data_IF_067003922988
#
_entry.id   IF_067003922988
#
_cell.length_a   1.000
_cell.length_b   1.000
_cell.length_c   1.000
_cell.angle_alpha   90.00
_cell.angle_beta   90.00
_cell.angle_gamma   90.00
#
_symmetry.space_group_name_H-M   'P 1'
#
loop_
_entity.id
_entity.type
_entity.pdbx_description
1 polymer ?
#
# COMPACT_ATOMS: atom_id res chain seq x y z
N UNK A 1 22.39 6.09 18.01
CA UNK A 1 20.99 6.53 17.92
C UNK A 1 20.16 6.81 19.46
N UNK A 2 19.47 7.34 19.49
CA UNK A 2 18.63 8.09 20.84
C UNK A 2 17.34 6.92 20.49
N UNK A 3 16.70 7.06 21.58
CA UNK A 3 15.39 5.63 21.65
C UNK A 3 14.33 6.68 20.75
N UNK A 4 14.13 7.94 20.98
CA UNK A 4 13.27 9.36 20.12
C UNK A 4 13.61 8.53 18.66
N UNK A 5 14.83 8.87 18.42
CA UNK A 5 15.63 8.45 17.06
C UNK A 5 14.95 7.13 16.37
N UNK A 6 15.47 6.16 17.15
CA UNK A 6 14.82 4.72 17.07
C UNK A 6 13.59 4.72 16.79
N UNK A 7 12.80 5.45 17.39
CA UNK A 7 11.44 4.66 17.07
C UNK A 7 10.53 5.75 15.77
N UNK A 8 11.60 6.93 15.39
CA UNK A 8 11.01 7.60 14.39
C UNK A 8 11.58 6.87 12.86
N UNK A 9 12.61 6.25 13.22
CA UNK A 9 13.24 5.03 11.77
C UNK A 9 12.58 3.94 11.83
N UNK A 10 12.02 3.24 13.02
CA UNK A 10 11.26 2.29 13.09
C UNK A 10 9.82 2.56 12.34
N UNK A 11 9.23 3.44 12.77
CA UNK A 11 7.79 3.87 11.98
C UNK A 11 8.43 4.39 10.28
N UNK A 12 9.48 4.24 10.08
CA UNK A 12 10.03 4.73 8.69
C UNK A 12 10.17 3.49 8.25
N UNK A 13 10.06 2.53 8.87
CA UNK A 13 11.12 0.69 8.35
C UNK A 13 12.22 1.06 8.03
N UNK A 14 13.20 1.62 8.72
CA UNK A 14 14.20 2.09 7.97
C UNK A 14 15.40 0.72 9.20
N UNK A 15 16.38 -0.18 7.61
CA UNK A 15 17.22 -1.10 8.43
C UNK A 15 18.04 -0.73 9.62
N UNK A 16 18.16 -0.01 9.53
CA UNK A 16 19.45 0.88 10.70
C UNK A 16 18.38 0.29 12.17
N UNK A 17 17.06 0.44 12.22
CA UNK A 17 16.86 -0.03 13.68
C UNK A 17 16.94 -1.59 13.69
N UNK A 18 17.05 -3.12 12.60
CA UNK A 18 17.71 -3.99 13.47
C UNK A 18 19.20 -4.33 13.26
N UNK A 19 20.07 -3.40 12.83
CA UNK A 19 21.03 -3.43 13.22
C UNK A 19 21.76 -2.62 14.33
N UNK A 20 20.78 -1.25 14.49
CA UNK A 20 20.84 -0.90 16.62
C UNK A 20 20.53 -2.06 17.32
N UNK A 21 19.29 -2.77 17.35
CA UNK A 21 18.68 -3.85 18.22
C UNK A 21 19.95 -4.73 18.40
N UNK A 22 20.52 -5.11 17.03
CA UNK A 22 21.79 -6.23 17.34
C UNK A 22 23.02 -6.13 18.00
N UNK A 23 23.27 -4.69 17.72
CA UNK A 23 24.71 -3.86 18.81
C UNK A 23 23.96 -4.12 19.95
N UNK A 24 22.64 -3.58 20.54
CA UNK A 24 22.83 -3.54 22.04
C UNK A 24 21.21 -3.30 21.90
N UNK A 25 20.91 -5.25 22.14
CA UNK A 25 19.33 -4.81 22.17
C UNK A 25 19.07 -4.49 23.07
N UNK A 26 19.13 -4.72 24.36
CA UNK A 26 18.60 -3.79 25.51
C UNK A 26 17.76 -2.64 25.71
N UNK A 27 18.67 -2.03 24.98
CA UNK A 27 18.81 -0.33 24.62
C UNK A 27 17.19 0.01 24.17
N UNK A 28 16.84 -0.91 23.39
CA UNK A 28 15.42 -0.31 22.33
C UNK A 28 14.55 -1.48 22.81
N UNK A 29 14.75 -2.44 24.01
CA UNK A 29 13.65 -3.35 24.46
C UNK A 29 12.35 -2.77 24.81
N UNK A 30 12.04 -1.63 25.54
CA UNK A 30 10.59 -0.56 25.34
C UNK A 30 10.17 -0.66 24.11
N UNK A 31 10.92 -0.36 23.35
CA UNK A 31 10.55 0.26 21.48
C UNK A 31 10.03 -1.07 20.79
N UNK A 32 10.56 -2.06 20.91
CA UNK A 32 10.85 -3.08 20.45
C UNK A 32 8.88 -3.77 20.93
N UNK A 33 9.34 -3.68 22.44
CA UNK A 33 7.97 -4.34 22.77
C UNK A 33 6.26 -3.20 22.80
N UNK A 34 6.81 -1.88 22.36
CA UNK A 34 5.67 -1.22 21.92
C UNK A 34 5.66 -1.29 20.65
N UNK A 35 6.12 -1.73 19.52
CA UNK A 35 6.18 -2.28 18.19
C UNK A 35 4.95 -3.34 18.51
N UNK A 36 5.35 -4.15 19.02
CA UNK A 36 4.38 -5.83 19.67
C UNK A 36 3.12 -5.16 19.89
N UNK A 37 2.34 -4.16 20.11
CA UNK A 37 1.34 -3.62 20.49
C UNK A 37 0.77 -2.60 19.57
N UNK A 38 1.23 -2.26 18.85
CA UNK A 38 1.41 -1.07 18.02
C UNK A 38 1.64 -1.41 16.39
N UNK A 39 0.65 -1.47 15.16
CA UNK A 39 0.88 -1.38 14.15
C UNK A 39 1.80 -0.24 13.68
N UNK A 40 2.65 -0.36 12.92
CA UNK A 40 3.69 0.50 12.46
C UNK A 40 3.99 0.71 10.71
N UNK A 41 2.94 0.28 10.70
CA UNK A 41 3.03 0.59 9.09
C UNK A 41 2.51 2.04 8.70
N UNK A 42 3.02 2.78 7.63
CA UNK A 42 2.55 3.91 7.42
C UNK A 42 1.40 4.00 6.76
N UNK A 43 0.94 2.95 5.83
CA UNK A 43 -0.22 2.36 4.71
C UNK A 43 -0.27 1.10 4.59
N UNK A 44 -0.87 0.31 5.60
CA UNK A 44 -0.66 -0.94 5.56
C UNK A 44 -1.72 -1.73 4.17
N UNK A 45 -2.59 -0.91 3.56
CA UNK A 45 -3.10 -1.26 2.02
C UNK A 45 -2.18 -1.18 1.35
N UNK A 46 -1.31 -0.40 0.95
CA UNK A 46 -0.14 -0.10 -0.15
C UNK A 46 0.95 -0.77 0.60
N UNK A 47 1.53 -0.99 1.11
CA UNK A 47 3.07 -1.07 1.62
C UNK A 47 2.78 -2.62 2.24
N UNK A 48 1.71 -3.44 2.75
CA UNK A 48 1.36 -4.87 3.23
C UNK A 48 2.04 -4.51 4.90
N UNK A 49 1.82 -5.12 5.64
CA UNK A 49 2.45 -5.04 7.31
C UNK A 49 4.10 -5.07 7.15
N UNK A 50 4.30 -4.66 8.57
CA UNK A 50 5.70 -4.61 8.92
C UNK A 50 6.35 -5.92 9.83
N UNK A 51 5.01 -6.79 9.43
CA UNK A 51 5.43 -8.02 10.79
C UNK A 51 6.63 -8.37 10.65
N UNK A 52 7.10 -8.90 9.53
CA UNK A 52 8.71 -9.46 9.20
C UNK A 52 9.83 -8.33 9.79
N UNK A 53 9.44 -6.97 9.91
CA UNK A 53 10.50 -6.08 9.98
C UNK A 53 10.78 -6.14 11.65
N UNK A 54 9.50 -6.37 12.46
CA UNK A 54 9.13 -6.31 13.49
C UNK A 54 10.00 -7.75 14.15
N UNK A 55 9.34 -8.59 13.87
CA UNK A 55 10.03 -10.08 14.07
C UNK A 55 11.60 -9.59 13.83
N UNK A 56 12.17 -9.06 12.69
CA UNK A 56 13.74 -9.48 12.84
C UNK A 56 14.04 -8.62 14.00
N UNK A 57 13.68 -7.29 14.32
CA UNK A 57 13.83 -7.25 15.52
C UNK A 57 13.78 -7.93 16.96
N UNK A 58 12.55 -8.87 16.97
CA UNK A 58 12.46 -9.64 18.12
C UNK A 58 13.59 -10.67 17.86
N UNK A 59 13.90 -11.05 17.13
CA UNK A 59 14.73 -12.29 16.64
C UNK A 59 16.50 -12.22 17.04
N UNK A 60 16.71 -10.48 17.48
CA UNK A 60 17.90 -9.95 17.80
C UNK A 60 17.98 -10.44 19.29
N UNK A 61 17.01 -10.75 20.34
CA UNK A 61 16.85 -11.34 21.58
C UNK A 61 17.47 -12.75 22.06
N UNK A 62 17.67 -12.92 22.83
CA UNK A 62 17.91 -14.16 23.06
C UNK A 62 16.55 -14.87 23.91
N UNK A 63 16.14 -14.43 24.63
CA UNK A 63 14.78 -14.95 25.62
C UNK A 63 13.70 -13.52 24.99
N UNK A 64 12.81 -14.02 24.32
CA UNK A 64 11.77 -14.08 23.13
C UNK A 64 10.51 -13.54 23.77
N UNK A 65 10.40 -14.59 24.92
CA UNK A 65 9.09 -14.73 25.68
C UNK A 65 8.32 -13.54 25.79
N UNK A 66 8.77 -12.17 26.37
CA UNK A 66 8.00 -11.12 26.33
C UNK A 66 7.66 -10.45 25.34
N UNK A 67 8.03 -10.67 24.44
CA UNK A 67 7.20 -10.06 23.12
C UNK A 67 6.42 -10.83 22.16
N UNK A 68 6.48 -12.17 22.86
CA UNK A 68 5.50 -13.36 22.31
C UNK A 68 4.49 -12.79 23.46
N UNK A 69 4.63 -13.10 24.72
CA UNK A 69 3.19 -12.69 25.59
C UNK A 69 2.60 -11.35 25.20
N UNK A 70 3.56 -10.24 25.06
CA UNK A 70 2.68 -8.94 24.74
C UNK A 70 2.07 -9.05 22.94
N UNK A 71 2.57 -9.71 22.44
CA UNK A 71 1.88 -9.85 20.81
C UNK A 71 0.81 -10.53 20.97
N UNK A 72 1.20 -12.08 21.89
CA UNK A 72 -0.56 -12.65 22.25
C UNK A 72 -1.76 -12.13 23.22
N UNK A 73 -1.17 -11.20 24.33
CA UNK A 73 -2.10 -10.32 25.29
C UNK A 73 -3.11 -9.06 24.08
N UNK A 74 -1.60 -8.56 22.97
CA UNK A 74 -2.48 -7.66 22.66
C UNK A 74 -3.12 -8.12 21.09
N UNK A 75 -3.15 -9.57 20.79
CA UNK A 75 -4.45 -10.48 19.91
C UNK A 75 -5.33 -10.21 20.79
N UNK A 76 -5.45 -10.87 22.04
CA UNK A 76 -6.45 -11.38 22.55
C UNK A 76 -7.48 -10.56 23.09
N UNK A 77 -6.80 -9.22 23.55
CA UNK A 77 -7.29 -7.85 23.80
C UNK A 77 -8.14 -7.34 22.50
N UNK A 78 -7.05 -7.12 20.90
CA UNK A 78 -7.36 -6.75 19.72
C UNK A 78 -9.47 -6.75 19.82
N UNK A 79 -9.86 -5.52 19.73
CA UNK A 79 -11.60 -5.37 18.95
C UNK A 79 -11.10 -5.33 17.29
N UNK A 80 -11.88 -6.09 16.85
CA UNK A 80 -12.16 -5.34 15.02
C UNK A 80 -12.71 -4.37 15.13
N UNK A 81 -11.87 -3.32 14.04
CA UNK A 81 -12.20 -1.92 14.12
C UNK A 81 -11.25 -1.85 12.71
N UNK A 82 -12.00 -1.60 11.50
CA UNK A 82 -11.41 -1.25 10.05
C UNK A 82 -10.34 -1.21 9.97
N UNK A 83 -9.56 -1.39 11.21
CA UNK A 83 -7.99 -0.82 11.52
C UNK A 83 -7.25 -2.76 10.81
N UNK A 84 -5.37 -2.72 10.44
CA UNK A 84 -5.21 -3.76 10.49
C UNK A 84 -4.06 -4.16 11.34
N UNK A 85 -4.42 -3.91 12.51
CA UNK A 85 -4.42 -4.10 14.00
C UNK A 85 -4.46 -5.59 14.48
N UNK A 86 -5.39 -6.93 13.82
CA UNK A 86 -5.20 -7.79 14.15
C UNK A 86 -4.75 -8.38 13.32
N UNK A 87 -4.65 -8.03 11.67
CA UNK A 87 -3.60 -8.99 10.93
C UNK A 87 -2.18 -8.87 11.21
N UNK A 88 -1.84 -7.52 11.15
CA UNK A 88 -0.37 -7.49 11.67
C UNK A 88 0.10 -8.10 12.86
N UNK A 89 -0.66 -8.23 14.04
CA UNK A 89 -0.26 -9.52 15.04
C UNK A 89 -0.53 -10.72 14.49
N UNK A 90 -1.52 -10.90 13.74
CA UNK A 90 -1.55 -12.18 13.63
C UNK A 90 -0.38 -12.84 12.86
N UNK A 91 0.19 -11.92 11.73
CA UNK A 91 1.16 -12.40 10.91
C UNK A 91 2.80 -12.15 11.99
N UNK A 92 2.96 -11.15 12.68
CA UNK A 92 4.05 -11.40 13.72
C UNK A 92 4.29 -12.68 14.15
N UNK A 93 2.72 -13.52 14.80
CA UNK A 93 2.81 -14.68 15.82
C UNK A 93 2.86 -15.57 14.39
N UNK A 94 2.67 -15.94 13.17
CA UNK A 94 3.26 -16.53 12.20
C UNK A 94 4.02 -17.04 12.13
N UNK A 95 5.18 -15.94 12.26
CA UNK A 95 6.73 -16.01 12.33
C UNK A 95 6.99 -16.91 13.30
N UNK A 96 6.66 -16.37 14.64
CA UNK A 96 6.79 -17.30 15.56
C UNK A 96 6.37 -19.00 15.53
N UNK A 97 4.91 -18.79 14.91
CA UNK A 97 4.83 -20.15 14.51
C UNK A 97 5.47 -21.48 13.82
N UNK A 98 5.85 -20.16 12.76
CA UNK A 98 7.11 -20.81 11.45
C UNK A 98 7.65 -21.54 12.51
N UNK A 99 8.76 -20.90 13.27
CA UNK A 99 10.13 -21.08 14.33
C UNK A 99 9.68 -21.88 15.17
N UNK A 100 8.42 -22.89 15.16
CA UNK A 100 8.43 -24.02 15.77
C UNK A 100 7.52 -23.61 17.20
N UNK A 101 7.04 -22.32 17.63
CA UNK A 101 6.46 -21.91 18.65
C UNK A 101 4.82 -22.32 18.72
N UNK A 102 5.02 -23.61 19.42
CA UNK A 102 3.54 -24.36 20.01
C UNK A 102 1.90 -23.18 20.63
N UNK A 103 3.05 -21.69 21.14
CA UNK A 103 2.21 -21.18 21.93
C UNK A 103 1.16 -19.71 21.39
N UNK A 104 2.26 -19.64 20.32
CA UNK A 104 1.88 -18.63 18.88
C UNK A 104 0.81 -19.34 18.18
N UNK A 105 1.14 -20.57 17.99
CA UNK A 105 -0.14 -21.23 17.20
C UNK A 105 -1.23 -21.30 17.75
N UNK A 106 -1.43 -21.51 19.02
CA UNK A 106 -2.28 -21.42 20.32
C UNK A 106 -2.91 -20.59 20.16
N UNK A 107 -2.44 -19.11 20.44
CA UNK A 107 -3.33 -17.92 20.15
C UNK A 107 -3.70 -17.24 19.14
N UNK A 108 -3.09 -17.73 17.88
CA UNK A 108 -3.69 -17.77 16.83
C UNK A 108 -5.23 -18.51 16.35
N UNK A 109 -5.29 -19.71 16.90
CA UNK A 109 -6.17 -20.16 16.61
C UNK A 109 -7.18 -20.05 17.81
N UNK A 110 -7.18 -19.81 19.13
CA UNK A 110 -7.73 -18.88 20.05
C UNK A 110 -8.71 -17.80 19.00
N UNK A 111 -7.68 -16.76 18.52
CA UNK A 111 -8.51 -16.17 17.56
C UNK A 111 -9.34 -15.84 16.75
N UNK A 112 -8.52 -17.22 15.53
CA UNK A 112 -9.55 -17.62 14.98
C UNK A 112 -11.09 -18.12 15.47
N UNK A 113 -11.14 -18.66 16.19
CA UNK A 113 -12.31 -19.57 16.42
C UNK A 113 -12.98 -18.45 17.49
N UNK A 114 -12.84 -17.72 18.18
CA UNK A 114 -13.81 -16.14 18.71
C UNK A 114 -13.94 -15.44 17.10
N UNK A 115 -13.35 -15.26 16.63
CA UNK A 115 -13.72 -14.62 15.21
C UNK A 115 -15.29 -15.61 14.66
N UNK A 116 -14.60 -16.77 14.02
CA UNK A 116 -15.68 -17.72 13.51
C UNK A 116 -17.08 -17.65 14.37
N UNK A 117 -16.69 -17.96 15.87
CA UNK A 117 -17.95 -17.88 16.57
C UNK A 117 -19.05 -16.71 16.53
N UNK A 118 -18.12 -15.23 16.04
CA UNK A 118 -18.75 -13.73 15.92
C UNK A 118 -19.42 -14.13 14.76
N UNK A 119 -19.04 -14.34 13.45
CA UNK A 119 -19.37 -14.70 12.35
C UNK A 119 -20.76 -15.29 12.51
N UNK A 120 -20.47 -16.73 12.85
CA UNK A 120 -21.71 -17.94 12.72
C UNK A 120 -22.78 -17.36 13.80
N UNK A 121 -22.84 -16.23 14.78
CA UNK A 121 -23.93 -15.76 15.83
C UNK A 121 -25.02 -14.41 15.01
N UNK A 122 -23.80 -14.00 13.52
CA UNK A 122 -24.75 -12.89 13.41
C UNK A 122 -25.59 -13.47 12.12
N UNK A 123 -26.86 -14.04 12.38
CA UNK A 123 -28.43 -14.17 11.55
C UNK A 123 -28.93 -13.11 10.39
N UNK A 124 -28.55 -12.01 10.60
CA UNK A 124 -28.91 -11.31 9.00
C UNK A 124 -28.04 -10.14 8.80
N UNK A 125 -26.90 -9.79 7.78
CA UNK A 125 -25.86 -9.07 7.89
C UNK A 125 -27.07 -7.94 6.84
N UNK A 126 -26.73 -6.42 6.97
CA UNK A 126 -26.93 -5.40 5.90
C UNK A 126 -25.38 -5.40 5.21
N UNK A 127 -25.85 -5.39 3.40
CA UNK A 127 -24.75 -4.91 2.41
C UNK A 127 -24.04 -4.18 3.30
N UNK A 128 -22.66 -4.74 3.44
CA UNK A 128 -21.55 -4.02 3.95
C UNK A 128 -20.60 -4.22 4.28
N UNK A 129 -19.43 -4.00 4.77
CA UNK A 129 -18.20 -4.50 4.94
C UNK A 129 -17.92 -4.43 6.27
N UNK A 130 -17.73 -5.54 6.69
CA UNK A 130 -17.65 -5.87 8.41
C UNK A 130 -15.66 -6.07 8.68
N UNK A 131 -15.32 -5.42 9.48
CA UNK A 131 -13.88 -5.44 10.38
C UNK A 131 -13.81 -6.96 10.85
N UNK A 132 -14.82 -7.58 11.55
CA UNK A 132 -14.25 -9.23 11.93
C UNK A 132 -13.93 -10.18 10.93
N UNK A 133 -14.93 -9.86 9.71
CA UNK A 133 -14.83 -10.72 8.14
C UNK A 133 -13.55 -10.41 7.49
N UNK A 134 -12.94 -9.29 7.76
CA UNK A 134 -11.47 -9.30 7.47
C UNK A 134 -10.54 -9.77 7.66
N UNK A 135 -10.38 -9.36 9.39
CA UNK A 135 -9.55 -9.84 10.36
C UNK A 135 -9.59 -11.50 10.46
N UNK A 136 -10.72 -12.17 9.90
CA UNK A 136 -10.61 -13.63 9.87
C UNK A 136 -10.24 -13.99 9.04
N UNK A 137 -11.01 -13.38 7.71
CA UNK A 137 -9.75 -13.32 6.49
C UNK A 137 -8.37 -13.75 6.16
N UNK A 138 -8.29 -12.38 7.05
CA UNK A 138 -6.59 -12.41 7.17
C UNK A 138 -6.19 -13.34 7.74
N UNK A 139 -6.79 -14.12 9.26
CA UNK A 139 -6.03 -14.86 9.87
C UNK A 139 -6.41 -16.59 9.51
N UNK A 140 -6.93 -16.38 8.48
CA UNK A 140 -7.40 -17.70 7.41
C UNK A 140 -6.55 -17.85 6.45
N UNK A 141 -5.73 -16.78 5.64
CA UNK A 141 -4.40 -16.55 4.78
C UNK A 141 -3.57 -17.02 5.36
N UNK A 142 -3.39 -16.69 6.81
CA UNK A 142 -1.61 -16.86 7.96
C UNK A 142 -1.64 -18.43 8.09
N UNK A 143 -2.69 -18.75 8.82
CA UNK A 143 -3.13 -20.06 9.16
C UNK A 143 -3.12 -21.08 7.94
N UNK A 144 -3.62 -20.58 7.11
CA UNK A 144 -4.16 -21.25 5.83
C UNK A 144 -2.63 -22.00 4.87
N UNK A 145 -1.71 -21.59 5.34
CA UNK A 145 -0.18 -21.58 4.69
C UNK A 145 -0.14 -23.66 5.21
N UNK A 146 -0.08 -24.41 5.92
CA UNK A 146 0.21 -25.23 6.55
C UNK A 146 -1.81 -26.27 6.01
N UNK A 147 -1.12 -26.82 4.86
CA UNK A 147 -2.21 -27.76 4.76
C UNK A 147 -3.11 -28.09 5.32
N UNK A 148 -3.39 -28.92 6.64
CA UNK A 148 -3.94 -29.39 7.61
C UNK A 148 -5.15 -28.43 8.11
N UNK A 149 -4.24 -27.06 8.48
CA UNK A 149 -5.27 -25.51 8.74
C UNK A 149 -5.85 -25.24 7.71
N UNK A 150 -5.18 -25.26 6.13
CA UNK A 150 -6.40 -24.99 5.04
C UNK A 150 -7.15 -25.92 4.90
N UNK A 151 -7.44 -27.14 5.13
CA UNK A 151 -8.77 -28.25 5.25
C UNK A 151 -9.53 -27.70 6.26
N UNK A 152 -8.87 -27.25 7.55
CA UNK A 152 -10.13 -27.09 8.43
C UNK A 152 -10.60 -26.11 8.46
N UNK A 153 -9.93 -24.64 7.33
CA UNK A 153 -10.50 -23.09 7.38
C UNK A 153 -11.57 -23.43 6.19
N UNK A 154 -11.47 -24.38 4.75
CA UNK A 154 -12.21 -24.59 4.02
C UNK A 154 -13.81 -25.34 4.52
N UNK A 155 -13.63 -25.99 5.50
CA UNK A 155 -14.39 -26.76 6.30
C UNK A 155 -15.71 -25.73 6.97
N UNK A 156 -14.71 -25.36 7.61
CA UNK A 156 -15.17 -23.73 8.42
C UNK A 156 -16.03 -22.46 7.51
N UNK A 157 -15.28 -22.32 6.19
CA UNK A 157 -16.12 -21.10 5.71
C UNK A 157 -17.06 -21.83 4.57
N UNK A 158 -16.95 -22.76 4.34
CA UNK A 158 -18.61 -23.90 3.26
C UNK A 158 -18.94 -24.09 4.26
N UNK A 159 -18.88 -23.77 5.56
CA UNK A 159 -20.16 -24.09 6.95
C UNK A 159 -21.00 -23.07 6.80
N UNK A 160 -19.92 -21.84 7.12
CA UNK A 160 -20.70 -20.25 6.72
C UNK A 160 -21.19 -20.15 6.07
N UNK A 161 -20.87 -20.39 4.22
CA UNK A 161 -21.78 -20.08 3.56
C UNK A 161 -23.44 -20.98 3.15
N UNK A 162 -23.27 -22.40 3.43
CA UNK A 162 -24.59 -22.88 3.79
C UNK A 162 -25.21 -22.29 4.87
N UNK A 163 -24.73 -22.32 6.12
CA UNK A 163 -25.83 -21.47 7.20
C UNK A 163 -26.31 -20.18 6.85
N UNK A 164 -25.61 -19.36 6.24
CA UNK A 164 -25.82 -18.06 5.87
C UNK A 164 -25.48 -17.77 4.71
N UNK A 165 -26.81 -17.72 3.76
CA UNK A 165 -26.99 -17.42 2.37
C UNK A 165 -26.04 -15.85 1.78
N UNK A 166 -25.58 -15.16 3.12
CA UNK A 166 -25.33 -13.73 3.14
C UNK A 166 -23.60 -13.48 3.01
N UNK A 167 -23.35 -14.67 2.67
CA UNK A 167 -21.32 -14.49 2.60
C UNK A 167 -21.27 -13.91 1.19
N UNK A 168 -20.86 -12.98 1.33
CA UNK A 168 -20.16 -12.41 -0.16
C UNK A 168 -18.78 -13.24 -0.30
N UNK A 169 -18.53 -13.93 -1.35
CA UNK A 169 -17.50 -15.27 -1.53
C UNK A 169 -16.45 -14.01 -1.93
N UNK A 170 -16.24 -13.16 -1.78
CA UNK A 170 -15.21 -11.97 -2.12
C UNK A 170 -14.36 -11.55 -1.03
N UNK A 171 -14.76 -11.35 0.13
CA UNK A 171 -13.86 -11.91 1.38
C UNK A 171 -13.28 -12.92 1.15
N UNK A 172 -13.06 -14.19 0.66
CA UNK A 172 -12.51 -14.71 0.82
C UNK A 172 -11.21 -15.48 -1.06
N UNK A 173 -11.66 -14.88 -1.45
CA UNK A 173 -11.07 -14.74 -2.79
C UNK A 173 -9.96 -14.99 -2.61
N UNK A 174 -9.41 -13.65 -1.81
CA UNK A 174 -7.71 -14.18 -1.49
C UNK A 174 -7.17 -15.53 -0.85
N UNK A 175 -7.86 -15.69 0.24
CA UNK A 175 -7.80 -16.90 0.47
C UNK A 175 -7.86 -18.25 -0.44
N UNK A 176 -8.66 -18.20 -1.60
CA UNK A 176 -8.59 -19.14 -2.14
C UNK A 176 -7.80 -19.29 -3.18
N UNK A 177 -7.12 -18.06 -3.79
CA UNK A 177 -5.62 -17.57 -4.45
C UNK A 177 -4.41 -18.11 -4.12
N UNK A 178 -4.39 -17.53 -2.92
CA UNK A 178 -2.99 -17.70 -2.11
C UNK A 178 -3.04 -19.33 -2.16
N UNK A 179 -4.37 -19.74 -1.11
CA UNK A 179 -3.81 -21.11 -0.64
C UNK A 179 -4.32 -22.36 -0.94
N UNK A 180 -6.23 -22.23 -1.50
CA UNK A 180 -6.72 -23.17 -1.47
C UNK A 180 -6.34 -23.18 -3.01
N UNK A 181 -5.71 -22.80 -3.59
CA UNK A 181 -5.44 -23.42 -5.21
C UNK A 181 -3.93 -24.37 -4.99
N UNK A 182 -3.48 -24.10 -4.22
CA UNK A 182 -2.34 -24.99 -3.83
C UNK A 182 -2.55 -26.50 -3.33
N UNK A 183 -3.56 -26.56 -2.99
CA UNK A 183 -3.99 -28.16 -2.40
C UNK A 183 -5.21 -27.92 -3.36
N UNK A 184 -5.66 -27.64 -4.51
CA UNK A 184 -6.96 -28.17 -4.86
C UNK A 184 -6.82 -29.25 -4.91
N UNK A 185 -6.55 -29.83 -5.56
CA UNK A 185 -6.98 -31.42 -5.61
C UNK A 185 -6.91 -32.41 -4.26
N UNK A 186 -6.43 -31.52 -3.21
CA UNK A 186 -6.93 -32.03 -2.36
C UNK A 186 -8.14 -31.68 -1.47
N UNK A 187 -8.93 -31.18 -1.97
CA UNK A 187 -9.77 -30.03 -1.54
C UNK A 187 -11.02 -30.71 -2.52
N UNK A 188 -10.73 -31.00 -3.25
CA UNK A 188 -12.01 -31.40 -4.54
C UNK A 188 -12.20 -32.91 -4.17
N UNK A 189 -11.00 -33.65 -3.63
CA UNK A 189 -11.24 -35.01 -3.04
C UNK A 189 -11.99 -35.10 -1.90
N UNK A 190 -11.66 -34.30 -1.17
CA UNK A 190 -12.63 -33.88 0.41
C UNK A 190 -13.91 -33.55 -0.18
N UNK A 191 -13.78 -32.77 -1.24
CA UNK A 191 -15.53 -32.42 -1.38
C UNK A 191 -16.40 -33.11 -1.18
N UNK A 192 -15.99 -34.76 -2.36
CA UNK A 192 -17.13 -36.13 -2.20
C UNK A 192 -17.23 -36.07 -1.24
N UNK A 193 -17.12 -36.00 0.37
CA UNK A 193 -17.10 -36.60 1.41
C UNK A 193 -18.03 -35.41 2.76
N UNK A 194 -17.39 -34.05 2.31
CA UNK A 194 -17.55 -32.75 2.88
C UNK A 194 -18.37 -31.79 2.10
N UNK A 195 -19.51 -31.66 2.37
CA UNK A 195 -20.69 -30.69 1.77
C UNK A 195 -20.46 -29.71 2.14
N UNK A 196 -19.62 -29.18 3.28
CA UNK A 196 -18.81 -27.34 3.59
C UNK A 196 -17.70 -27.42 2.82
N UNK A 197 -16.68 -27.73 2.20
CA UNK A 197 -15.81 -28.09 1.62
C UNK A 197 -16.15 -28.06 -0.19
N UNK A 198 -17.28 -28.92 -0.12
CA UNK A 198 -17.72 -28.31 -1.76
C UNK A 198 -18.62 -27.15 -2.02
N UNK A 199 -19.07 -27.18 -0.39
CA UNK A 199 -19.62 -25.14 -0.70
C UNK A 199 -18.30 -24.45 -1.20
N UNK A 200 -17.52 -24.48 0.08
CA UNK A 200 -16.24 -23.33 0.01
C UNK A 200 -15.68 -23.44 -1.66
N UNK A 201 -15.36 -24.44 -2.26
CA UNK A 201 -15.04 -24.91 -3.67
C UNK A 201 -15.85 -23.90 -4.86
N UNK A 202 -17.10 -24.44 -4.54
CA UNK A 202 -17.97 -24.12 -5.45
C UNK A 202 -18.29 -22.47 -5.58
N UNK A 203 -18.39 -22.00 -4.59
CA UNK A 203 -18.16 -20.38 -3.99
C UNK A 203 -17.18 -19.90 -4.61
N UNK A 204 -15.74 -19.96 -4.04
CA UNK A 204 -14.70 -19.79 -5.21
C UNK A 204 -14.20 -19.82 -6.07
N UNK A 205 -15.03 -20.75 -6.85
CA UNK A 205 -15.22 -20.76 -8.38
C UNK A 205 -16.06 -20.25 -8.85
N UNK A 206 -16.40 -19.77 -8.71
CA UNK A 206 -17.85 -18.90 -8.63
C UNK A 206 -17.56 -17.29 -8.39
N UNK A 207 -16.92 -16.66 -7.75
CA UNK A 207 -16.10 -15.63 -7.77
C UNK A 207 -15.51 -15.63 -8.72
N UNK A 208 -14.13 -16.49 -8.79
CA UNK A 208 -13.67 -16.27 -10.21
C UNK A 208 -13.82 -16.42 -11.19
N UNK A 209 -14.77 -17.16 -11.87
CA UNK A 209 -15.19 -17.09 -13.02
C UNK A 209 -15.61 -15.53 -13.27
N UNK A 210 -16.99 -14.85 -11.79
CA UNK A 210 -17.54 -13.55 -11.78
C UNK A 210 -16.63 -12.21 -11.91
N UNK A 211 -15.20 -12.79 -11.66
CA UNK A 211 -14.34 -11.47 -12.06
C UNK A 211 -13.47 -11.52 -13.23
N UNK A 212 -13.25 -12.85 -13.54
CA UNK A 212 -13.30 -13.50 -14.79
C UNK A 212 -13.88 -12.49 -16.27
N UNK A 213 -15.27 -12.56 -15.95
CA UNK A 213 -16.48 -11.99 -16.50
C UNK A 213 -16.53 -10.97 -16.59
N UNK A 214 -16.46 -10.26 -15.35
CA UNK A 214 -16.39 -8.51 -14.97
C UNK A 214 -14.89 -8.38 -15.87
N UNK A 215 -14.04 -8.62 -15.93
CA UNK A 215 -12.90 -8.13 -16.24
C UNK A 215 -13.10 -7.95 -18.34
N UNK A 216 -13.78 -9.29 -18.40
CA UNK A 216 -14.09 -9.02 -20.38
C UNK A 216 -14.92 -7.78 -20.41
N UNK A 217 -15.93 -7.76 -19.75
CA UNK A 217 -17.40 -6.86 -20.21
C UNK A 217 -16.92 -5.43 -18.77
N UNK A 218 -15.74 -5.69 -18.54
CA UNK A 218 -15.38 -4.13 -18.32
C UNK A 218 -15.19 -3.31 -19.35
N UNK A 219 -16.30 -2.20 -19.96
CA UNK A 219 -15.54 -0.77 -20.87
C UNK A 219 -13.73 -0.35 -20.16
N UNK A 220 -13.20 0.03 -21.28
CA UNK A 220 -11.82 0.37 -20.35
C UNK A 220 -12.40 1.58 -19.78
N UNK A 221 -11.38 1.37 -18.48
CA UNK A 221 -11.71 2.55 -17.52
C UNK A 221 -11.05 3.58 -18.03
N UNK A 222 -11.44 5.24 -17.67
CA UNK A 222 -11.10 6.41 -18.43
C UNK A 222 -9.68 6.38 -18.05
N UNK A 223 -8.88 5.58 -17.33
CA UNK A 223 -7.43 5.58 -17.12
C UNK A 223 -6.60 4.78 -18.32
N UNK A 224 -7.34 3.78 -18.64
CA UNK A 224 -6.94 2.79 -19.72
C UNK A 224 -7.46 3.12 -20.96
N UNK A 225 -8.33 4.19 -20.85
CA UNK A 225 -8.37 4.95 -22.36
C UNK A 225 -7.35 6.14 -22.44
N UNK A 226 -7.63 6.58 -21.49
CA UNK A 226 -6.05 8.09 -21.63
C UNK A 226 -4.56 7.17 -21.88
N UNK A 227 -4.69 6.14 -21.49
CA UNK A 227 -2.93 5.43 -21.79
C UNK A 227 -3.30 5.16 -23.46
N UNK A 228 -4.39 4.60 -23.97
CA UNK A 228 -4.28 4.41 -25.01
C UNK A 228 -4.71 5.96 -26.18
N UNK A 229 -5.13 6.90 -25.42
CA UNK A 229 -5.51 8.00 -26.13
C UNK A 229 -4.23 9.05 -26.47
N UNK A 230 -3.46 8.37 -25.45
CA UNK A 230 -1.68 9.57 -25.51
C UNK A 230 -1.23 8.79 -26.63
N UNK A 231 -1.35 7.24 -27.15
CA UNK A 231 -0.58 7.23 -28.38
C UNK A 231 -1.65 7.11 -29.79
N UNK A 232 -2.59 7.39 -29.75
CA UNK A 232 -4.00 7.88 -30.66
C UNK A 232 -3.60 9.07 -31.27
N UNK A 233 -3.74 9.57 -32.63
CA UNK A 233 -3.73 10.63 -33.26
C UNK A 233 -4.03 12.10 -32.78
N UNK A 234 -3.80 13.05 -33.13
CA UNK A 234 -3.85 14.13 -32.05
C UNK A 234 -5.76 14.85 -33.00
N UNK A 235 -6.11 14.55 -34.13
CA UNK A 235 -7.23 14.32 -34.13
C UNK A 235 -8.04 13.63 -33.57
N UNK A 236 -7.94 12.33 -33.04
CA UNK A 236 -8.90 11.49 -32.15
C UNK A 236 -8.87 12.25 -30.55
N UNK A 237 -7.49 12.89 -30.39
CA UNK A 237 -7.38 13.21 -28.60
C UNK A 237 -8.80 14.97 -29.03
N UNK A 238 -8.45 15.77 -30.22
CA UNK A 238 -9.19 16.62 -30.05
C UNK A 238 -10.72 16.13 -30.08
N UNK A 239 -11.09 15.16 -30.84
CA UNK A 239 -12.52 14.73 -30.66
C UNK A 239 -12.70 14.59 -29.50
N UNK A 240 -11.70 13.40 -28.56
CA UNK A 240 -12.56 13.67 -26.76
C UNK A 240 -12.49 15.25 -26.11
N UNK A 241 -11.40 16.32 -26.36
CA UNK A 241 -11.84 17.23 -25.94
C UNK A 241 -13.17 18.18 -26.41
N UNK A 242 -13.31 18.34 -27.81
CA UNK A 242 -14.57 18.71 -27.96
C UNK A 242 -16.08 17.63 -27.42
N UNK A 243 -15.66 16.46 -26.80
CA UNK A 243 -16.99 15.78 -25.99
C UNK A 243 -17.24 16.35 -24.69
N UNK A 244 -15.54 16.89 -23.87
CA UNK A 244 -15.72 17.78 -22.73
C UNK A 244 -16.01 19.01 -22.71
N UNK A 245 -15.84 19.84 -23.73
CA UNK A 245 -16.40 21.28 -24.12
C UNK A 245 -18.26 21.28 -24.19
N UNK A 246 -18.50 20.22 -24.56
CA UNK A 246 -20.03 20.06 -24.71
C UNK A 246 -20.61 19.52 -23.92
N UNK A 247 -20.17 18.97 -22.94
CA UNK A 247 -20.68 18.49 -21.48
C UNK A 247 -20.54 19.94 -20.88
N UNK A 248 -22.14 20.14 -20.01
CA UNK A 248 -22.56 21.09 -19.01
C UNK A 248 -23.08 20.57 -17.79
N UNK A 249 -23.14 19.28 -17.50
CA UNK A 249 -23.51 18.98 -16.42
C UNK A 249 -22.01 18.32 -15.79
N UNK A 250 -21.59 18.65 -14.70
CA UNK A 250 -20.23 18.49 -13.79
C UNK A 250 -19.78 17.31 -13.74
N UNK A 251 -21.31 16.00 -13.71
CA UNK A 251 -20.77 14.70 -13.40
C UNK A 251 -20.12 14.78 -14.85
N UNK A 252 -20.77 15.22 -16.50
CA UNK A 252 -20.38 14.46 -17.58
C UNK A 252 -19.04 15.15 -17.71
N UNK A 253 -18.54 16.69 -17.21
CA UNK A 253 -17.01 16.69 -17.93
C UNK A 253 -16.33 16.32 -17.00
N UNK A 254 -16.74 16.01 -15.61
CA UNK A 254 -15.42 15.07 -15.04
C UNK A 254 -15.25 13.52 -15.74
N UNK A 255 -16.62 13.01 -15.71
CA UNK A 255 -15.93 11.72 -16.87
C UNK A 255 -15.48 11.83 -18.55
N UNK A 256 -15.88 13.05 -19.05
CA UNK A 256 -15.11 13.18 -20.36
C UNK A 256 -13.70 13.74 -19.52
N UNK A 257 -13.54 14.28 -18.79
CA UNK A 257 -12.29 15.06 -18.33
C UNK A 257 -10.83 14.07 -18.08
N UNK A 258 -11.40 12.75 -17.18
CA UNK A 258 -10.80 11.76 -16.73
C UNK A 258 -9.77 11.07 -17.80
N UNK A 259 -9.70 11.18 -19.25
CA UNK A 259 -8.86 10.74 -19.64
C UNK A 259 -7.92 11.54 -20.15
N UNK A 260 -7.70 12.53 -19.78
CA UNK A 260 -6.58 13.57 -20.17
C UNK A 260 -6.10 13.47 -18.28
N UNK A 261 -6.49 13.07 -17.67
CA UNK A 261 -5.25 12.73 -16.37
C UNK A 261 -3.95 11.56 -16.82
N UNK A 262 -4.60 10.68 -17.85
CA UNK A 262 -3.09 9.98 -18.38
C UNK A 262 -2.39 10.19 -19.59
N UNK A 263 -3.56 11.20 -20.52
CA UNK A 263 -2.82 11.72 -21.95
C UNK A 263 -3.07 13.42 -21.48
N UNK A 264 -1.95 14.05 -22.01
CA UNK A 264 -2.12 15.57 -22.16
C UNK A 264 -2.84 16.03 -22.73
N UNK A 265 -3.84 17.27 -22.51
CA UNK A 265 -4.80 18.06 -22.89
C UNK A 265 -4.12 18.32 -24.36
N UNK A 266 -5.30 18.58 -25.54
CA UNK A 266 -4.69 18.42 -26.26
C UNK A 266 -4.85 20.12 -26.93
N UNK A 267 -5.44 20.97 -26.12
CA UNK A 267 -6.15 22.31 -26.38
C UNK A 267 -5.92 23.48 -25.65
N UNK A 268 -6.54 24.34 -26.21
CA UNK A 268 -6.80 25.52 -24.40
C UNK A 268 -7.16 25.10 -23.40
N UNK A 269 -6.34 25.49 -22.28
CA UNK A 269 -6.37 25.04 -20.77
C UNK A 269 -7.85 25.83 -20.10
N UNK A 270 -7.93 26.65 -20.33
CA UNK A 270 -9.17 27.89 -19.51
C UNK A 270 -10.15 27.30 -19.56
N UNK A 271 -10.92 26.42 -20.05
CA UNK A 271 -11.80 25.88 -19.25
C UNK A 271 -11.23 24.52 -18.35
N UNK A 272 -10.28 23.99 -18.54
CA UNK A 272 -9.66 23.43 -17.31
C UNK A 272 -9.23 23.96 -15.91
N UNK A 273 -8.83 25.29 -16.29
CA UNK A 273 -8.95 26.12 -15.22
C UNK A 273 -9.88 26.40 -14.53
N UNK A 274 -10.99 26.59 -15.64
CA UNK A 274 -12.06 27.34 -14.52
C UNK A 274 -12.88 26.23 -14.12
N UNK A 275 -12.62 24.83 -14.51
CA UNK A 275 -12.89 23.40 -13.72
C UNK A 275 -12.69 23.48 -12.21
N UNK A 276 -11.28 24.20 -12.09
CA UNK A 276 -10.50 24.62 -10.43
C UNK A 276 -11.60 24.98 -9.82
N UNK A 277 -12.57 26.21 -10.81
CA UNK A 277 -13.01 26.39 -9.14
C UNK A 277 -14.47 25.95 -9.07
N UNK A 278 -14.73 25.12 -9.55
CA UNK A 278 -16.39 24.23 -9.68
C UNK A 278 -16.83 24.01 -8.43
N UNK A 279 -17.79 23.79 -7.89
CA UNK A 279 -18.51 23.95 -6.89
C UNK A 279 -18.21 22.59 -6.57
N UNK A 280 -18.41 21.67 -7.81
CA UNK A 280 -18.30 20.37 -7.52
C UNK A 280 -16.91 19.89 -7.20
N UNK A 281 -16.61 18.77 -6.32
CA UNK A 281 -15.39 18.29 -5.66
C UNK A 281 -14.47 17.99 -6.39
N UNK A 282 -15.20 16.65 -7.21
CA UNK A 282 -14.82 15.63 -8.57
C UNK A 282 -14.50 16.34 -9.44
N UNK A 283 -15.19 17.48 -10.38
CA UNK A 283 -14.95 18.01 -11.17
C UNK A 283 -13.46 19.10 -10.82
N UNK A 284 -13.20 19.48 -10.01
CA UNK A 284 -12.25 20.25 -9.11
C UNK A 284 -10.96 19.06 -9.14
N UNK A 285 -10.78 18.19 -8.77
CA UNK A 285 -10.06 17.05 -8.40
C UNK A 285 -9.42 16.87 -9.72
N UNK A 286 -10.41 16.25 -10.68
CA UNK A 286 -10.40 16.04 -12.19
C UNK A 286 -9.25 16.85 -13.25
N UNK A 287 -10.27 18.06 -12.84
CA UNK A 287 -9.31 19.06 -13.71
C UNK A 287 -7.75 19.67 -13.29
N UNK A 288 -7.41 19.52 -11.83
CA UNK A 288 -6.41 19.33 -11.27
C UNK A 288 -5.52 18.74 -11.95
N UNK A 289 -5.91 17.15 -11.47
CA UNK A 289 -5.00 16.07 -12.24
C UNK A 289 -4.87 16.25 -13.60
N UNK A 290 -5.58 16.91 -14.37
CA UNK A 290 -5.53 16.56 -16.09
C UNK A 290 -4.28 18.19 -16.21
N UNK A 291 -4.44 19.02 -15.37
CA UNK A 291 -3.18 20.49 -15.38
C UNK A 291 -2.02 19.52 -15.18
N UNK A 292 -1.91 18.87 -14.05
CA UNK A 292 -0.65 18.66 -13.70
C UNK A 292 0.01 17.43 -14.46
N UNK A 293 -0.61 17.28 -15.33
CA UNK A 293 0.22 16.85 -16.81
C UNK A 293 0.51 17.69 -18.49
N UNK A 294 -0.04 18.74 -17.82
CA UNK A 294 0.67 19.99 -18.77
C UNK A 294 1.49 20.89 -18.91
N UNK A 295 2.51 21.40 -19.82
CA UNK A 295 3.58 21.82 -19.60
C UNK A 295 3.30 23.31 -19.99
N UNK A 296 2.97 24.35 -19.68
CA UNK A 296 2.65 25.29 -19.84
C UNK A 296 3.18 26.45 -19.08
N UNK A 297 4.20 27.94 -19.29
CA UNK A 297 4.81 28.76 -18.67
C UNK A 297 3.16 29.32 -18.05
N UNK A 298 2.16 29.46 -18.28
CA UNK A 298 1.03 30.02 -17.95
C UNK A 298 0.51 29.19 -16.54
N UNK A 299 0.48 27.97 -16.68
CA UNK A 299 0.21 27.08 -15.31
C UNK A 299 1.42 27.11 -14.34
N UNK A 300 2.81 27.43 -14.82
CA UNK A 300 3.85 27.93 -13.98
C UNK A 300 3.32 29.37 -13.20
N UNK A 301 3.16 30.17 -13.72
CA UNK A 301 2.94 31.13 -13.49
C UNK A 301 1.99 31.02 -12.14
N UNK A 302 0.73 30.92 -12.82
CA UNK A 302 -0.41 30.34 -11.78
C UNK A 302 -0.19 29.63 -10.72
N UNK A 303 0.95 28.60 -10.56
CA UNK A 303 0.76 27.45 -9.58
C UNK A 303 1.93 28.46 -8.94
N UNK A 304 2.73 28.99 -9.12
CA UNK A 304 3.81 30.06 -8.01
C UNK A 304 2.57 30.78 -7.51
N UNK A 305 1.75 31.27 -8.31
CA UNK A 305 0.56 32.16 -7.64
C UNK A 305 -0.27 31.91 -6.15
N UNK A 306 -0.38 30.93 -6.42
CA UNK A 306 -1.65 30.16 -5.80
C UNK A 306 -0.94 29.44 -4.88
N UNK A 307 0.41 28.92 -4.87
CA UNK A 307 1.27 27.91 -3.96
C UNK A 307 0.73 27.90 -2.33
N UNK A 308 1.22 29.28 -1.65
CA UNK A 308 0.43 29.54 -0.53
C UNK A 308 -1.01 29.35 0.05
N UNK A 309 -1.64 29.48 -1.43
CA UNK A 309 -2.94 29.53 -0.98
C UNK A 309 -3.41 28.48 -1.48
N UNK A 310 -3.05 26.93 -1.46
CA UNK A 310 -3.45 25.54 -1.87
C UNK A 310 -2.12 24.66 -2.25
N UNK A 311 -1.36 24.71 -1.52
CA UNK A 311 0.25 23.92 -1.70
C UNK A 311 -0.46 22.43 -2.39
N UNK A 312 -1.59 21.71 -1.88
CA UNK A 312 -1.72 20.25 -2.66
C UNK A 312 -1.83 20.30 -4.10
N UNK A 313 -2.58 21.10 -4.21
CA UNK A 313 -3.02 21.59 -5.92
C UNK A 313 -2.01 22.14 -6.62
N UNK A 314 -1.17 22.99 -6.11
CA UNK A 314 -0.59 23.65 -7.15
C UNK A 314 0.89 23.71 -6.89
N UNK A 315 2.25 22.79 -6.20
CA UNK A 315 2.56 22.16 -6.05
C UNK A 315 2.93 21.10 -6.80
N UNK A 316 2.28 20.18 -7.39
CA UNK A 316 2.34 19.29 -8.27
C UNK A 316 2.91 20.35 -9.89
N UNK A 317 2.38 21.26 -10.10
CA UNK A 317 2.15 21.74 -11.01
C UNK A 317 3.51 22.84 -11.49
N UNK A 318 3.99 23.24 -10.00
CA UNK A 318 5.10 24.04 -9.95
C UNK A 318 6.22 23.34 -10.37
N UNK A 319 6.62 21.75 -9.48
CA UNK A 319 7.40 20.46 -10.57
C UNK A 319 7.23 20.27 -11.41
N UNK A 320 6.07 20.02 -12.24
CA UNK A 320 5.75 19.49 -13.28
C UNK A 320 6.72 20.44 -14.58
N UNK A 321 6.41 21.85 -14.20
CA UNK A 321 6.66 23.14 -15.48
C UNK A 321 7.73 23.92 -14.28
N UNK A 322 8.65 23.10 -13.44
CA UNK A 322 9.71 24.06 -13.13
C UNK A 322 11.12 24.13 -14.20
N UNK A 323 11.53 25.02 -13.93
CA UNK A 323 12.71 25.49 -14.48
C UNK A 323 14.18 25.47 -13.56
N UNK A 324 15.50 25.32 -13.81
CA UNK A 324 16.43 25.24 -12.86
C UNK A 324 16.39 26.34 -11.81
N UNK A 325 16.00 27.52 -12.82
CA UNK A 325 16.09 28.59 -11.35
C UNK A 325 15.00 28.21 -10.24
N UNK A 326 13.69 27.15 -10.42
CA UNK A 326 13.36 27.16 -9.47
C UNK A 326 13.53 25.93 -8.28
N UNK A 327 14.24 25.07 -8.72
CA UNK A 327 15.13 24.24 -8.12
C UNK A 327 15.51 24.53 -7.41
N UNK A 328 16.20 25.67 -6.54
CA UNK A 328 16.34 25.73 -4.94
C UNK A 328 15.02 26.11 -3.93
N UNK A 329 14.38 26.57 -4.65
CA UNK A 329 12.78 26.74 -3.90
C UNK A 329 11.89 25.89 -3.96
N UNK A 330 12.08 24.28 -5.27
CA UNK A 330 11.77 23.48 -4.84
C UNK A 330 12.41 22.65 -3.17
N UNK A 331 13.61 22.40 -3.40
CA UNK A 331 14.50 21.91 -2.30
C UNK A 331 14.15 22.48 -0.82
N UNK A 332 13.95 23.68 -0.93
CA UNK A 332 13.71 24.43 0.15
C UNK A 332 12.55 24.40 0.72
N UNK A 333 11.53 24.31 0.01
CA UNK A 333 9.77 24.23 -0.16
C UNK A 333 9.71 22.30 0.62
N UNK A 334 10.55 21.25 -0.02
CA UNK A 334 10.27 20.19 0.44
C UNK A 334 10.55 20.31 1.79
N UNK A 335 12.34 20.44 1.57
CA UNK A 335 13.35 20.37 3.43
C UNK A 335 12.66 20.86 4.21
N UNK A 336 11.79 21.84 4.19
CA UNK A 336 11.16 22.93 5.31
C UNK A 336 9.68 22.07 5.89
N UNK A 337 9.03 21.34 4.72
CA UNK A 337 7.94 21.28 5.22
C UNK A 337 7.96 19.56 5.91
N UNK A 338 7.40 19.60 7.57
CA UNK A 338 7.50 18.64 8.40
C UNK A 338 6.75 17.42 8.32
N UNK A 339 7.61 16.22 8.14
CA UNK A 339 7.37 14.88 8.11
C UNK A 339 6.75 14.44 9.42
N UNK A 340 5.88 14.00 9.64
CA UNK A 340 4.99 13.36 10.69
C UNK A 340 4.19 12.09 10.40
N UNK A 341 4.68 10.69 11.36
CA UNK A 341 3.90 10.32 11.08
C UNK A 341 2.23 10.14 11.62
N UNK A 342 1.78 10.94 12.11
CA UNK A 342 -0.04 10.79 12.50
C UNK A 342 -0.60 11.92 11.49
N UNK A 343 0.34 12.36 10.53
CA UNK A 343 0.03 13.73 10.14
C UNK A 343 -0.90 13.86 8.71
N UNK A 344 -2.02 14.92 8.40
CA UNK A 344 -2.72 15.46 7.36
C UNK A 344 -1.43 16.30 6.71
N UNK A 345 -0.11 15.66 6.78
CA UNK A 345 0.78 17.17 6.08
C UNK A 345 1.03 16.50 4.72
N UNK A 346 1.35 17.94 3.94
CA UNK A 346 1.44 17.22 2.59
C UNK A 346 3.00 17.00 2.47
N UNK A 347 3.41 16.25 2.92
CA UNK A 347 4.54 15.98 3.06
C UNK A 347 4.95 14.95 1.50
N UNK A 348 3.34 13.97 2.22
CA UNK A 348 3.84 12.32 1.33
C UNK A 348 3.59 13.15 -0.17
N UNK A 349 2.46 13.75 -0.55
CA UNK A 349 2.06 14.19 -1.66
C UNK A 349 3.56 15.08 -2.75
N UNK A 350 4.26 15.98 -2.06
CA UNK A 350 5.43 16.96 -2.00
C UNK A 350 6.35 15.89 -2.69
N UNK A 351 6.59 14.61 -1.76
CA UNK A 351 7.81 13.43 -2.19
C UNK A 351 7.28 12.80 -3.38
N UNK A 352 6.10 12.32 -3.59
CA UNK A 352 5.81 11.62 -4.94
C UNK A 352 6.17 12.55 -6.25
N UNK A 353 5.72 13.87 -5.83
CA UNK A 353 5.79 14.89 -7.08
C UNK A 353 6.90 15.45 -7.18
N UNK A 354 8.17 15.07 -6.57
CA UNK A 354 9.40 15.09 -6.92
C UNK A 354 9.77 13.70 -7.55
N UNK A 355 9.43 12.86 -7.31
CA UNK A 355 9.74 11.33 -7.59
C UNK A 355 9.14 11.67 -8.82
N UNK A 356 8.05 11.98 -9.19
CA UNK A 356 7.68 11.88 -10.61
C UNK A 356 8.31 12.68 -11.44
N UNK A 357 9.06 13.70 -11.60
CA UNK A 357 9.95 14.41 -11.92
C UNK A 357 10.54 13.44 -13.42
N UNK A 358 10.84 12.62 -12.79
CA UNK A 358 12.04 11.16 -13.67
C UNK A 358 10.94 11.17 -15.01
N UNK A 359 9.72 11.01 -14.36
CA UNK A 359 8.66 10.47 -15.80
C UNK A 359 8.12 11.33 -16.78
N UNK A 360 8.09 12.59 -15.78
CA UNK A 360 8.18 13.87 -17.14
C UNK A 360 9.56 14.46 -18.05
N UNK A 361 10.65 13.73 -17.87
CA UNK A 361 12.18 13.75 -18.29
C UNK A 361 13.13 15.00 -17.26
N UNK A 362 12.68 15.49 -16.62
CA UNK A 362 12.70 15.94 -15.19
C UNK A 362 13.60 15.52 -14.73
N UNK A 363 15.01 15.80 -13.61
CA UNK A 363 16.02 15.24 -12.92
C UNK A 363 16.09 16.00 -11.73
N UNK A 364 15.16 15.53 -10.58
CA UNK A 364 15.14 15.95 -9.25
C UNK A 364 16.62 16.25 -8.46
N UNK A 365 17.09 16.93 -7.86
CA UNK A 365 18.03 17.07 -7.57
C UNK A 365 18.84 15.53 -6.00
N UNK A 366 20.09 15.55 -6.46
CA UNK A 366 19.99 14.72 -5.90
C UNK A 366 20.21 14.47 -4.38
N UNK A 367 20.10 15.66 -3.65
CA UNK A 367 20.21 15.84 -2.19
C UNK A 367 18.51 15.33 -2.10
N UNK A 368 17.88 16.15 -2.89
CA UNK A 368 16.44 15.87 -2.50
C UNK A 368 15.64 14.70 -2.38
N UNK A 369 16.49 13.83 -3.36
CA UNK A 369 16.26 11.94 -3.13
C UNK A 369 16.73 11.45 -1.94
N UNK A 370 18.27 12.04 -1.49
CA UNK A 370 18.58 11.72 -0.42
C UNK A 370 17.67 11.87 0.63
N UNK A 371 16.50 13.27 0.64
CA UNK A 371 16.02 13.69 1.75
C UNK A 371 14.87 12.87 2.11
N UNK A 372 14.69 12.54 0.84
CA UNK A 372 13.48 11.36 1.12
C UNK A 372 13.47 10.44 1.22
N UNK A 373 14.33 9.60 0.99
CA UNK A 373 15.02 8.24 1.32
C UNK A 373 14.86 8.08 3.18
N UNK A 374 15.45 9.31 3.45
CA UNK A 374 15.21 9.33 4.80
C UNK A 374 14.27 9.74 5.95
N UNK A 375 13.89 10.87 5.18
CA UNK A 375 12.53 11.18 6.40
C UNK A 375 11.10 10.44 5.24
N UNK A 376 10.74 9.55 4.83
CA UNK A 376 9.70 9.47 3.87
C UNK A 376 9.55 8.56 4.80
N UNK A 377 8.01 8.13 5.72
CA UNK A 377 7.42 7.10 6.36
C UNK A 377 6.87 6.46 5.50
N UNK A 378 6.35 6.79 4.41
CA UNK A 378 6.10 6.08 2.56
C UNK A 378 7.34 4.80 2.50
N UNK A 379 7.30 3.46 2.29
CA UNK A 379 8.38 2.89 1.90
C UNK A 379 8.44 2.81 0.19
N UNK A 380 7.64 3.23 0.22
CA UNK A 380 7.35 2.94 -2.16
C UNK A 380 8.06 4.44 -2.12
N UNK A 381 8.09 5.17 -1.42
CA UNK A 381 8.71 6.69 -1.76
C UNK A 381 10.13 6.54 -1.48
N UNK A 382 10.89 5.87 -0.37
CA UNK A 382 12.02 5.50 -0.34
C UNK A 382 12.29 4.69 -1.05
N UNK A 383 11.98 3.44 -1.68
CA UNK A 383 12.13 2.41 -2.72
C UNK A 383 12.32 3.11 -3.70
N UNK A 384 11.62 4.29 -4.59
CA UNK A 384 11.94 4.66 -5.85
C UNK A 384 13.11 6.27 -6.10
N UNK A 385 12.78 6.58 -4.69
CA UNK A 385 13.88 7.39 -4.47
C UNK A 385 15.45 6.59 -4.37
N UNK A 386 15.33 5.77 -3.66
CA UNK A 386 16.48 4.53 -3.68
C UNK A 386 17.07 4.46 -5.43
N UNK A 387 16.31 3.89 -6.08
CA UNK A 387 16.15 3.73 -7.14
C UNK A 387 16.37 4.79 -8.81
N UNK A 388 16.13 6.11 -8.28
CA UNK A 388 16.84 7.07 -8.67
C UNK A 388 18.09 7.64 -8.13
N UNK A 389 18.53 7.38 -7.35
CA UNK A 389 20.08 7.39 -6.58
C UNK A 389 21.15 6.01 -6.97
N UNK A 390 20.43 5.22 -7.52
CA UNK A 390 21.45 3.83 -7.52
C UNK A 390 21.33 4.24 -9.10
N UNK A 391 20.47 4.39 -10.03
CA UNK A 391 20.36 5.06 -11.40
C UNK A 391 21.78 6.53 -11.56
N UNK A 392 21.89 6.80 -10.73
CA UNK A 392 22.78 8.24 -10.43
C UNK A 392 24.11 7.89 -9.95
N UNK A 393 24.34 6.55 -9.70
CA UNK A 393 25.79 6.09 -8.96
C UNK A 393 26.03 7.10 -7.65
N UNK A 394 24.82 7.06 -6.80
CA UNK A 394 24.55 8.08 -5.57
C UNK A 394 24.84 6.97 -4.30
N UNK A 395 24.16 5.83 -4.54
CA UNK A 395 24.45 4.21 -3.44
C UNK A 395 25.24 4.37 -2.72
N UNK A 396 25.94 4.51 -1.60
CA UNK A 396 27.31 4.12 -0.93
C UNK A 396 26.59 2.89 -0.51
N UNK A 397 27.61 2.16 -0.07
CA UNK A 397 27.77 0.22 0.38
C UNK A 397 26.63 0.51 2.05
N UNK A 398 27.65 1.84 2.60
CA UNK A 398 26.44 1.87 4.17
C UNK A 398 25.03 1.74 3.73
N UNK A 399 24.84 2.36 2.54
CA UNK A 399 23.29 2.83 1.82
C UNK A 399 22.64 1.31 2.17
N UNK A 400 23.30 0.94 1.24
CA UNK A 400 22.91 -0.47 0.63
C UNK A 400 23.01 -1.65 2.07
N UNK A 401 23.59 -2.13 2.80
CA UNK A 401 23.76 -2.85 3.84
C UNK A 401 23.02 -2.05 4.52
N UNK A 402 22.14 -0.83 4.95
CA UNK A 402 20.85 -0.88 6.15
C UNK A 402 19.92 -1.36 5.18
N UNK A 403 19.66 -1.08 3.78
CA UNK A 403 18.67 -1.59 3.00
C UNK A 403 18.47 -2.80 2.94
N UNK A 404 19.28 -3.63 3.69
CA UNK A 404 19.07 -5.41 3.36
C UNK A 404 18.22 -5.48 4.55
N UNK A 405 17.75 -4.36 5.64
CA UNK A 405 17.19 -4.51 6.67
C UNK A 405 16.28 -4.09 6.37
N UNK A 406 15.58 -3.52 5.51
CA UNK A 406 14.48 -2.00 5.39
C UNK A 406 13.16 -3.28 5.66
N UNK A 407 11.76 -2.82 5.72
CA UNK A 407 10.75 -2.89 5.97
C UNK A 407 10.34 -3.71 4.90
N UNK A 408 10.60 -3.12 3.44
CA UNK A 408 9.73 -3.48 2.66
C UNK A 408 10.51 -4.21 1.62
N UNK A 409 10.36 -5.40 0.91
CA UNK A 409 11.20 -6.73 0.73
C UNK A 409 11.47 -5.90 -0.79
N UNK A 410 10.82 -5.25 -1.45
CA UNK A 410 11.49 -4.74 -2.74
C UNK A 410 12.81 -4.05 -2.40
N UNK A 411 13.10 -2.99 -1.48
CA UNK A 411 14.04 -2.48 -1.40
C UNK A 411 15.54 -3.40 -1.07
N UNK A 412 15.37 -4.76 -0.19
CA UNK A 412 16.03 -5.50 0.62
C UNK A 412 16.36 -6.50 -0.54
N UNK A 413 15.69 -6.94 -1.29
CA UNK A 413 16.02 -7.27 -2.84
C UNK A 413 17.05 -6.46 -3.71
N UNK A 414 16.10 -5.21 -3.99
CA UNK A 414 16.96 -4.01 -4.32
C UNK A 414 18.66 -4.27 -4.54
N UNK A 415 19.17 -4.29 -2.79
CA UNK A 415 20.03 -3.83 -1.97
C UNK A 415 21.16 -4.87 -2.52
N UNK A 416 20.56 -6.13 -2.20
CA UNK A 416 21.09 -7.39 -2.23
C UNK A 416 21.81 -7.59 -3.45
N UNK A 417 20.99 -7.50 -4.44
CA UNK A 417 21.37 -7.31 -6.19
C UNK A 417 22.18 -6.26 -6.42
N UNK A 418 22.61 -4.86 -6.01
CA UNK A 418 23.29 -3.81 -6.11
C UNK A 418 24.76 -4.26 -5.75
N UNK A 419 24.79 -4.57 -4.04
CA UNK A 419 26.33 -5.30 -2.82
C UNK A 419 26.81 -6.58 -4.10
N UNK A 420 26.12 -7.29 -4.75
CA UNK A 420 26.58 -8.39 -5.44
C UNK A 420 26.87 -8.17 -6.81
N UNK A 421 26.01 -6.86 -7.54
CA UNK A 421 26.70 -6.43 -8.79
C UNK A 421 28.04 -6.20 -8.51
N UNK A 422 28.22 -5.15 -7.40
CA UNK A 422 29.64 -4.52 -7.24
C UNK A 422 31.14 -5.63 -6.16
N UNK A 423 30.40 -6.81 -6.14
CA UNK A 423 31.36 -7.76 -5.65
C UNK A 423 31.79 -8.34 -6.96
N UNK A 424 31.26 -9.23 -8.07
CA UNK A 424 31.42 -9.34 -9.17
C UNK A 424 31.93 -8.32 -10.16
N UNK A 425 32.22 -7.11 -9.81
CA UNK A 425 33.23 -6.05 -10.52
C UNK A 425 34.72 -5.76 -9.76
N UNK A 426 35.13 -6.71 -8.83
CA UNK A 426 36.20 -6.63 -8.28
C UNK A 426 36.50 -7.85 -8.33
#
# INVERSE_FOLDING_TARGET
>A
MTKKEFRQYMLKGRGCCIQAVRRNPERYRSEVLWACRNEIAFDAQCEGSRAWYVYQMIDCYEDKTPFLHTLIAALDHSRSNYGWKVHYLGEVLVHFMLDGCTEAEAALWRKYEQLYAILRSKKRRPRGYFAEENDFSALCVDLGERREAMLKIAEDIGRLYREQSFYDGWSFDWLYAQNGKRILKTLEKKAEKSENIAAYLRESKRVEAEELQNRENRRPSPIAEGKRLKQASREEQLEYMVLYLREQEPEGRTQALRVFTRCPYPGDISPVVADMESEDPHLRFVARLVLENVQSPQIRQMALDNLDADPDAWFPMVVRNCREEDMAFIMSYVKCTPTDWECNTPWHGLHLDVLKMQKWGLKAPGELLLHIYETSYCPNCRQEALEQMGKRRMLTEEILEECLYDSLDKVRTYARRALDRRKNRH
#
